data_IF_339184376394
#
_entry.id   IF_339184376394
#
_cell.length_a   1.000
_cell.length_b   1.000
_cell.length_c   1.000
_cell.angle_alpha   90.00
_cell.angle_beta   90.00
_cell.angle_gamma   90.00
#
_symmetry.space_group_name_H-M   'P 1'
#
loop_
_entity.id
_entity.type
_entity.pdbx_description
1 polymer ?
#
# COMPACT_ATOMS: atom_id res chain seq x y z
N UNK A 1 3.89 -19.23 -23.42
CA UNK A 1 3.12 -18.89 -22.59
C UNK A 1 3.33 -17.30 -22.11
N UNK A 2 2.05 -16.75 -21.45
CA UNK A 2 2.40 -15.93 -20.18
C UNK A 2 2.83 -15.81 -19.23
N UNK A 3 3.52 -14.91 -18.60
CA UNK A 3 3.67 -15.23 -17.21
C UNK A 3 3.12 -14.94 -16.33
N UNK A 4 3.03 -15.46 -15.26
CA UNK A 4 2.03 -15.60 -14.13
C UNK A 4 1.96 -13.94 -14.35
N UNK A 5 0.46 -13.31 -13.57
CA UNK A 5 0.41 -12.29 -13.38
C UNK A 5 0.72 -11.51 -12.75
N UNK A 6 1.15 -12.34 -11.30
CA UNK A 6 2.00 -11.71 -10.38
C UNK A 6 3.53 -11.51 -10.46
N UNK A 7 3.73 -12.36 -11.36
CA UNK A 7 5.49 -11.87 -12.14
C UNK A 7 5.70 -11.32 -13.25
N UNK A 8 4.28 -11.02 -14.20
CA UNK A 8 4.52 -10.34 -14.87
C UNK A 8 4.56 -8.50 -13.98
N UNK A 9 3.60 -8.29 -13.08
CA UNK A 9 3.65 -7.10 -12.31
C UNK A 9 4.97 -6.81 -11.44
N UNK A 10 5.40 -8.12 -11.16
CA UNK A 10 6.92 -8.21 -10.49
C UNK A 10 7.84 -7.44 -11.41
N UNK A 11 8.01 -7.95 -12.65
CA UNK A 11 9.15 -7.72 -13.85
C UNK A 11 8.74 -6.12 -13.96
N UNK A 12 7.48 -5.58 -14.60
CA UNK A 12 7.07 -4.34 -14.71
C UNK A 12 7.16 -3.45 -13.84
N UNK A 13 6.94 -3.38 -12.35
CA UNK A 13 6.77 -2.47 -11.16
C UNK A 13 8.34 -2.25 -11.16
N UNK A 14 9.18 -3.08 -10.76
CA UNK A 14 10.51 -3.51 -10.37
C UNK A 14 11.55 -1.80 -9.77
N UNK A 15 11.07 -1.28 -10.63
CA UNK A 15 12.26 0.57 -11.13
C UNK A 15 11.26 1.54 -10.23
N UNK A 16 9.93 1.26 -10.28
CA UNK A 16 9.05 2.39 -9.76
C UNK A 16 8.70 1.70 -8.14
N UNK A 17 8.94 0.56 -7.45
CA UNK A 17 9.33 0.20 -6.29
C UNK A 17 10.10 0.85 -5.66
N UNK A 18 11.55 0.41 -6.27
CA UNK A 18 13.09 0.46 -5.97
C UNK A 18 13.25 1.83 -5.39
N UNK A 19 12.13 3.07 -6.52
CA UNK A 19 12.09 4.61 -6.24
C UNK A 19 11.35 5.09 -4.71
N UNK A 20 10.08 3.97 -4.80
CA UNK A 20 9.31 4.25 -3.37
C UNK A 20 10.52 4.00 -2.21
N UNK A 21 10.80 2.56 -2.11
CA UNK A 21 11.72 2.29 -1.23
C UNK A 21 12.52 3.55 -0.47
N UNK A 22 13.57 3.73 -1.68
CA UNK A 22 14.44 4.87 -1.19
C UNK A 22 13.66 6.36 -1.15
N UNK A 23 12.78 6.66 -1.44
CA UNK A 23 11.91 7.89 -0.95
C UNK A 23 11.33 7.31 0.78
N UNK A 24 10.85 6.54 0.79
CA UNK A 24 10.64 6.27 2.05
C UNK A 24 11.67 6.18 3.24
N UNK A 25 12.85 5.62 2.54
CA UNK A 25 14.08 5.89 3.39
C UNK A 25 14.52 7.53 3.54
N UNK A 26 14.48 7.97 2.69
CA UNK A 26 14.89 9.34 3.05
C UNK A 26 13.65 10.23 3.74
N UNK A 27 12.53 9.80 3.75
CA UNK A 27 11.82 10.35 4.88
C UNK A 27 12.59 10.27 6.96
N UNK A 28 13.32 9.08 6.06
CA UNK A 28 13.56 8.47 7.83
C UNK A 28 12.29 8.69 9.09
N UNK A 29 11.37 7.73 8.56
CA UNK A 29 10.23 7.70 9.19
C UNK A 29 10.35 7.48 10.72
N UNK A 30 11.34 6.93 11.65
CA UNK A 30 11.85 6.34 12.14
C UNK A 30 12.81 6.73 12.83
N UNK A 31 13.31 8.23 12.91
CA UNK A 31 14.40 8.88 13.25
C UNK A 31 13.05 9.49 14.71
N UNK A 32 12.15 10.05 14.32
CA UNK A 32 11.39 11.00 15.42
C UNK A 32 9.51 10.16 15.44
N UNK A 33 8.93 10.63 16.42
CA UNK A 33 7.34 10.27 16.21
C UNK A 33 6.35 11.24 15.27
N UNK A 34 7.28 12.90 14.99
CA UNK A 34 6.78 13.20 13.95
C UNK A 34 7.43 12.73 12.47
N UNK A 35 8.26 12.54 12.05
CA UNK A 35 8.77 11.89 10.78
C UNK A 35 7.78 10.70 10.43
N UNK A 36 7.52 9.52 11.55
CA UNK A 36 6.52 8.69 11.73
C UNK A 36 5.26 9.00 11.39
N UNK A 37 4.81 10.05 11.72
CA UNK A 37 3.67 11.18 11.87
C UNK A 37 3.11 11.06 9.99
N UNK A 38 4.63 11.96 9.23
CA UNK A 38 4.38 12.45 8.10
C UNK A 38 4.29 10.99 7.18
N UNK A 39 4.37 10.10 7.18
CA UNK A 39 4.86 8.39 6.92
C UNK A 39 2.83 7.77 7.58
N UNK A 40 2.64 7.91 8.71
CA UNK A 40 1.38 7.48 8.48
C UNK A 40 0.24 8.67 7.55
N UNK A 41 0.66 9.72 7.52
CA UNK A 41 -0.25 10.75 6.39
C UNK A 41 -0.37 10.02 5.10
N UNK A 42 0.78 9.78 4.72
CA UNK A 42 1.35 8.79 3.05
C UNK A 42 0.41 7.88 3.13
N UNK A 43 0.49 7.01 4.40
CA UNK A 43 -0.37 5.73 4.18
C UNK A 43 -1.87 5.78 4.26
N UNK A 44 -2.21 6.72 4.76
CA UNK A 44 -3.52 6.82 5.04
C UNK A 44 -3.89 7.31 3.62
N UNK A 45 -3.34 8.70 3.03
CA UNK A 45 -4.15 8.46 1.93
C UNK A 45 -4.11 7.52 0.72
N UNK A 46 -3.09 6.68 0.52
CA UNK A 46 -3.09 5.89 -0.13
C UNK A 46 -4.02 4.50 0.17
N UNK A 47 -4.51 4.27 1.35
CA UNK A 47 -5.30 3.32 1.85
C UNK A 47 -6.74 4.06 1.85
N UNK A 48 -6.64 5.76 1.74
CA UNK A 48 -8.25 6.15 1.20
C UNK A 48 -8.43 5.37 -0.35
N UNK A 49 -7.68 5.64 -1.10
CA UNK A 49 -7.92 5.26 -2.41
C UNK A 49 -8.15 3.81 -2.95
N UNK A 50 -7.12 2.94 -1.91
CA UNK A 50 -7.82 1.58 -1.70
C UNK A 50 -9.17 1.00 -0.82
N UNK A 51 -9.55 1.80 -0.07
CA UNK A 51 -10.54 1.10 0.86
C UNK A 51 -12.10 0.96 -0.87
N UNK A 52 -12.15 1.82 -1.44
CA UNK A 52 -13.29 1.30 -2.19
C UNK A 52 -12.96 0.06 -3.21
N UNK A 53 -11.57 -0.21 -3.53
CA UNK A 53 -10.82 -0.65 -4.49
C UNK A 53 -11.46 -2.54 -3.53
N UNK A 54 -10.88 -2.62 -2.29
CA UNK A 54 -11.26 -3.31 -1.32
C UNK A 54 -12.41 -3.67 -0.92
N UNK A 55 -13.12 -2.92 -1.39
CA UNK A 55 -14.65 -2.82 -1.25
C UNK A 55 -15.65 -3.42 -2.52
N UNK A 56 -14.98 -2.82 -3.81
CA UNK A 56 -15.40 -3.69 -5.04
C UNK A 56 -16.24 -4.89 -5.18
N UNK A 57 -17.26 -5.00 -5.64
CA UNK A 57 -18.28 -6.12 -5.53
C UNK A 57 -18.02 -7.42 -6.63
N UNK A 58 -17.08 -6.53 -7.70
CA UNK A 58 -16.87 -7.38 -8.87
C UNK A 58 -15.36 -8.12 -8.75
N UNK A 59 -14.47 -7.50 -7.84
CA UNK A 59 -13.22 -7.81 -7.53
C UNK A 59 -13.00 -9.00 -6.52
N UNK A 60 -14.56 -8.70 -5.42
CA UNK A 60 -15.11 -9.65 -4.04
C UNK A 60 -14.88 -10.62 -4.74
N UNK A 61 -15.82 -10.81 -5.41
CA UNK A 61 -16.18 -12.36 -6.42
C UNK A 61 -15.40 -12.92 -7.03
N UNK A 62 -14.25 -12.36 -7.80
CA UNK A 62 -13.18 -12.93 -8.24
C UNK A 62 -11.79 -13.21 -6.85
N UNK A 63 -11.71 -12.57 -6.18
CA UNK A 63 -10.41 -12.55 -5.24
C UNK A 63 -11.78 -12.98 -3.67
N UNK A 64 -11.35 -14.52 -3.48
CA UNK A 64 -12.03 -14.18 -1.85
C UNK A 64 -11.57 -13.34 -0.46
N UNK A 65 -12.48 -12.88 0.20
CA UNK A 65 -11.49 -12.33 1.92
C UNK A 65 -11.17 -11.04 1.34
N UNK A 66 -11.22 -10.24 0.08
CA UNK A 66 -10.22 -9.17 -0.67
C UNK A 66 -10.72 -8.07 0.70
N UNK A 67 -12.04 -7.94 1.14
CA UNK A 67 -12.78 -6.97 1.82
C UNK A 67 -11.72 -6.84 2.96
N UNK A 68 -11.75 -7.84 3.22
CA UNK A 68 -10.76 -8.30 4.89
C UNK A 68 -9.64 -7.58 4.94
N UNK A 69 -8.56 -7.28 3.77
CA UNK A 69 -7.54 -7.33 3.64
C UNK A 69 -7.02 -5.70 3.63
N UNK A 70 -8.31 -4.75 4.02
CA UNK A 70 -8.27 -3.55 3.64
C UNK A 70 -7.24 -3.00 5.16
N UNK A 71 -6.23 -2.19 5.05
CA UNK A 71 -5.66 -1.90 6.33
C UNK A 71 -6.20 -0.47 6.50
N UNK A 72 -6.88 0.37 5.80
CA UNK A 72 -7.14 1.94 6.26
C UNK A 72 -7.61 2.09 7.95
N UNK A 73 -7.99 0.79 7.93
CA UNK A 73 -8.91 1.35 9.82
C UNK A 73 -7.53 0.91 10.63
N UNK A 74 -6.46 0.33 10.14
CA UNK A 74 -5.73 -0.06 11.45
C UNK A 74 -4.21 1.18 11.17
N UNK A 75 -4.37 1.94 9.90
CA UNK A 75 -3.52 3.04 9.65
C UNK A 75 -4.67 4.24 10.81
N UNK A 76 -6.42 4.51 10.38
CA UNK A 76 -6.87 5.64 11.29
C UNK A 76 -6.56 5.32 12.68
N UNK A 77 -6.38 3.91 13.08
CA UNK A 77 -6.41 3.48 14.83
C UNK A 77 -4.54 3.93 15.13
N UNK A 78 -3.85 3.66 14.12
CA UNK A 78 -2.43 4.37 14.50
C UNK A 78 -1.91 5.64 14.64
N UNK A 79 -3.06 6.55 13.88
CA UNK A 79 -3.10 8.10 13.62
C UNK A 79 -3.82 8.22 15.14
N UNK A 80 -5.25 7.73 15.71
CA UNK A 80 -5.52 8.14 16.87
C UNK A 80 -4.61 8.00 17.42
N UNK A 81 -3.80 7.17 17.98
CA UNK A 81 -3.26 6.31 18.95
C UNK A 81 -1.73 8.00 19.23
N UNK A 82 -1.42 8.01 18.03
CA UNK A 82 -0.20 9.09 17.71
C UNK A 82 -0.72 10.75 17.77
N UNK A 83 -2.07 11.03 17.49
CA UNK A 83 -2.95 11.98 17.34
C UNK A 83 -2.49 12.81 16.40
N UNK A 84 -2.56 12.42 15.17
CA UNK A 84 -1.69 12.39 13.87
C UNK A 84 -3.27 13.07 13.15
N UNK A 85 -3.39 13.91 12.60
CA UNK A 85 -4.22 14.48 11.34
C UNK A 85 -4.07 13.96 9.79
N UNK A 86 -5.29 13.82 9.58
CA UNK A 86 -4.95 13.39 8.18
C UNK A 86 -4.43 15.04 7.38
N UNK A 87 -3.91 14.77 6.00
CA UNK A 87 -3.50 15.94 5.17
C UNK A 87 -4.18 15.73 4.16
N UNK A 88 -4.45 16.77 3.80
CA UNK A 88 -5.67 16.96 2.74
C UNK A 88 -4.48 16.86 1.23
N UNK A 89 -4.48 15.92 0.58
CA UNK A 89 -3.57 15.54 -0.40
C UNK A 89 -4.16 16.57 -1.55
N UNK A 90 -3.60 17.66 -2.16
CA UNK A 90 -3.72 18.89 -2.87
C UNK A 90 -3.66 17.72 -4.70
N UNK A 91 -4.16 16.53 -4.47
CA UNK A 91 -4.36 15.98 -5.74
C UNK A 91 -5.54 15.69 -5.91
N UNK A 92 -5.87 15.12 -7.66
CA UNK A 92 -7.59 14.85 -7.90
C UNK A 92 -6.85 12.86 -7.26
N UNK A 93 -8.30 12.68 -6.76
CA UNK A 93 -8.04 11.18 -6.38
C UNK A 93 -8.40 10.07 -7.55
N UNK A 94 -6.64 9.59 -7.14
CA UNK A 94 -7.13 8.46 -8.30
C UNK A 94 -8.25 7.48 -8.28
N UNK A 95 -8.89 7.05 -9.56
CA UNK A 95 -9.89 6.66 -9.85
C UNK A 95 -9.59 5.30 -11.05
N UNK A 96 -8.98 4.31 -10.64
CA UNK A 96 -8.96 3.38 -11.61
C UNK A 96 -9.75 2.45 -11.92
N UNK A 97 -9.62 1.82 -12.91
CA UNK A 97 -10.63 0.90 -13.38
C UNK A 97 -10.74 -0.21 -12.87
N UNK A 98 -11.04 -0.89 -13.09
CA UNK A 98 -11.87 -2.41 -11.96
C UNK A 98 -10.06 -3.20 -12.55
N UNK A 99 -9.74 -3.39 -13.93
CA UNK A 99 -8.55 -3.55 -13.66
C UNK A 99 -7.32 -3.57 -13.69
N UNK A 100 -7.22 -1.86 -13.73
CA UNK A 100 -5.81 -1.34 -12.98
C UNK A 100 -5.93 -1.35 -11.87
N UNK A 101 -7.32 -1.12 -10.85
CA UNK A 101 -7.55 -1.67 -9.37
C UNK A 101 -6.60 -3.27 -8.92
N UNK A 102 -6.23 -4.13 -9.42
CA UNK A 102 -5.54 -5.40 -9.47
C UNK A 102 -4.11 -4.81 -9.47
N UNK A 103 -3.54 -4.06 -9.95
CA UNK A 103 -2.35 -3.74 -10.23
C UNK A 103 -2.25 -2.93 -8.49
N UNK A 104 -3.19 -2.40 -8.17
CA UNK A 104 -3.08 -1.44 -6.85
C UNK A 104 -3.41 -2.52 -6.09
N UNK A 105 -4.47 -3.28 -5.83
CA UNK A 105 -4.00 -4.64 -4.94
C UNK A 105 -2.86 -5.15 -5.00
N UNK A 106 -2.29 -5.71 -5.73
CA UNK A 106 -0.42 -6.10 -5.96
C UNK A 106 0.11 -5.05 -4.93
N UNK A 107 0.03 -4.12 -5.44
CA UNK A 107 1.30 -3.12 -4.49
C UNK A 107 0.97 -3.28 -3.10
N UNK A 108 -0.54 -2.90 -2.74
CA UNK A 108 -0.76 -2.90 -1.32
C UNK A 108 -0.16 -4.19 0.12
N UNK A 109 -1.13 -5.32 -1.46
CA UNK A 109 -0.58 -6.54 -0.67
C UNK A 109 0.94 -7.01 -0.62
N UNK A 110 1.46 -6.90 -1.69
CA UNK A 110 2.93 -6.94 -1.64
C UNK A 110 4.03 -6.38 -0.66
N UNK A 111 3.52 -4.57 -0.32
CA UNK A 111 4.20 -3.60 0.63
C UNK A 111 4.04 -4.90 2.01
N UNK A 112 3.09 -5.24 2.20
CA UNK A 112 3.35 -6.26 3.41
C UNK A 112 4.38 -6.87 3.93
N UNK A 113 5.18 -8.21 3.34
CA UNK A 113 6.19 -8.31 3.01
C UNK A 113 6.85 -7.69 3.71
N UNK A 114 7.50 -6.41 2.83
CA UNK A 114 8.67 -5.36 3.49
C UNK A 114 8.22 -4.75 4.50
N UNK A 115 6.88 -4.63 5.08
CA UNK A 115 6.75 -4.01 6.16
C UNK A 115 7.15 -5.03 7.64
N UNK A 116 7.66 -5.94 7.12
CA UNK A 116 8.48 -6.84 8.39
C UNK A 116 9.68 -5.69 9.47
N UNK A 117 10.17 -5.03 8.19
CA UNK A 117 11.21 -4.51 8.22
C UNK A 117 11.09 -2.88 8.96
N UNK A 118 10.15 -2.07 8.20
CA UNK A 118 9.49 -1.22 8.99
C UNK A 118 8.64 -1.64 10.51
N UNK A 119 7.90 -2.73 10.77
CA UNK A 119 7.48 -2.62 12.31
C UNK A 119 8.62 -2.98 12.96
N UNK A 120 10.01 -3.52 12.66
CA UNK A 120 11.19 -3.60 13.42
C UNK A 120 11.47 -2.50 13.95
N UNK A 121 11.91 -1.56 13.12
CA UNK A 121 12.57 -0.16 12.85
C UNK A 121 11.47 0.84 14.16
N UNK A 122 9.94 0.79 13.88
CA UNK A 122 8.98 1.51 14.91
C UNK A 122 8.63 0.70 15.74
N UNK A 123 9.23 -0.46 16.12
CA UNK A 123 9.88 -0.59 17.53
C UNK A 123 10.55 -0.13 18.52
N UNK A 124 12.00 0.56 17.45
CA UNK A 124 12.93 1.59 18.40
C UNK A 124 12.66 2.69 18.93
N UNK A 125 11.32 3.52 18.16
CA UNK A 125 10.87 4.52 19.03
C UNK A 125 9.10 3.94 19.29
N UNK A 126 9.07 2.88 20.05
CA UNK A 126 8.50 2.90 21.11
C UNK A 126 6.76 2.26 20.53
N UNK A 127 6.81 2.03 19.17
CA UNK A 127 5.23 1.85 18.70
C UNK A 127 5.28 0.39 18.06
N UNK A 128 4.25 -0.16 18.54
CA UNK A 128 3.82 -1.72 18.46
C UNK A 128 2.64 -2.33 17.77
N UNK A 129 2.16 -3.35 17.64
CA UNK A 129 1.07 -3.74 16.81
C UNK A 129 -0.21 -3.59 17.74
N UNK A 130 0.10 -3.06 18.83
CA UNK A 130 -1.00 -2.20 19.75
C UNK A 130 -1.06 -0.81 20.40
N UNK A 131 -0.26 -0.10 19.45
CA UNK A 131 -0.36 1.41 19.69
C UNK A 131 0.57 1.81 18.65
N UNK A 132 0.04 2.88 17.30
CA UNK A 132 0.54 3.53 16.52
C UNK A 132 1.39 2.76 15.43
N UNK A 133 1.48 1.02 15.91
CA UNK A 133 1.73 0.46 14.38
C UNK A 133 1.41 -1.13 14.18
N UNK A 134 0.04 -0.81 14.27
CA UNK A 134 -1.30 -1.73 14.21
C UNK A 134 -0.90 -2.04 12.40
N UNK A 135 -1.16 -1.46 11.65
CA UNK A 135 -0.96 -1.36 10.41
C UNK A 135 -0.03 -2.17 9.67
N UNK A 136 1.45 -2.09 10.57
CA UNK A 136 2.54 -2.73 9.96
C UNK A 136 2.60 -4.15 10.38
N UNK A 137 1.83 -4.56 11.22
CA UNK A 137 1.51 -5.66 12.00
C UNK A 137 1.70 -7.00 10.90
N UNK A 138 1.88 -8.43 11.28
CA UNK A 138 1.82 -9.44 10.05
C UNK A 138 0.15 -9.52 10.56
N UNK A 139 -0.34 -10.29 9.38
CA UNK A 139 -1.27 -10.97 9.31
C UNK A 139 -1.21 -12.06 10.01
N UNK A 140 -2.48 -12.47 10.63
CA UNK A 140 -2.86 -13.49 11.76
C UNK A 140 -1.64 -14.74 11.43
N UNK A 141 -2.03 -15.54 9.68
CA UNK A 141 -1.38 -16.60 9.40
C UNK A 141 -0.05 -16.75 8.70
N UNK A 142 0.44 -15.21 9.17
CA UNK A 142 1.80 -14.89 8.74
C UNK A 142 2.26 -14.19 7.60
N UNK A 143 2.73 -13.34 7.33
CA UNK A 143 3.37 -12.59 6.06
C UNK A 143 3.16 -13.04 4.84
N UNK A 144 4.10 -14.41 4.48
CA UNK A 144 4.20 -15.11 3.56
C UNK A 144 3.44 -16.17 2.83
N UNK A 145 3.14 -16.50 4.12
CA UNK A 145 1.48 -17.20 3.87
C UNK A 145 0.54 -16.63 3.74
N UNK A 146 0.17 -15.25 3.88
CA UNK A 146 -1.69 -14.68 3.37
C UNK A 146 -0.64 -14.12 1.92
N UNK A 147 0.94 -13.55 1.46
CA UNK A 147 0.73 -13.12 0.44
C UNK A 147 0.89 -14.48 -0.82
N UNK A 148 1.12 -15.84 -0.42
CA UNK A 148 1.35 -16.73 -1.41
C UNK A 148 -0.51 -16.86 -2.04
N UNK A 149 -1.16 -16.89 -0.85
CA UNK A 149 -2.63 -17.25 -0.53
C UNK A 149 -3.08 -16.17 -1.71
N UNK A 150 -3.21 -14.95 -1.53
CA UNK A 150 -2.82 -13.35 -2.33
C UNK A 150 -2.72 -13.64 -3.72
N UNK A 151 -1.50 -14.03 -4.03
CA UNK A 151 -0.85 -14.19 -5.45
C UNK A 151 -1.39 -14.90 -6.10
N UNK A 152 -1.88 -16.33 -5.37
CA UNK A 152 -2.45 -17.64 -6.42
C UNK A 152 -3.74 -16.95 -6.65
N UNK A 153 -4.36 -16.26 -6.12
CA UNK A 153 -5.65 -15.70 -6.62
C UNK A 153 -5.47 -14.65 -7.69
N UNK A 154 -4.61 -14.05 -7.70
CA UNK A 154 -4.23 -13.14 -8.46
C UNK A 154 -3.59 -13.75 -9.85
N UNK A 155 -3.11 -14.95 -9.61
CA UNK A 155 -2.62 -15.66 -11.13
C UNK A 155 -3.49 -16.77 -11.66
N UNK A 156 -4.60 -17.01 -10.56
CA UNK A 156 -5.89 -17.74 -11.54
C UNK A 156 -7.03 -16.71 -12.24
N UNK A 157 -6.65 -15.41 -12.25
CA UNK A 157 -7.18 -14.13 -12.83
C UNK A 157 -7.71 -14.72 -14.43
N UNK A 158 -8.55 -15.32 -14.88
CA UNK A 158 -8.81 -15.62 -16.81
C UNK A 158 -8.83 -13.66 -17.23
N UNK A 159 -7.41 -13.27 -17.68
CA UNK A 159 -7.68 -12.14 -18.31
C UNK A 159 -7.06 -11.84 -19.36
N UNK A 160 -7.84 -11.06 -20.13
CA UNK A 160 -7.33 -10.63 -21.89
C UNK A 160 -6.05 -9.97 -21.30
N UNK A 161 -5.06 -10.15 -22.66
CA UNK A 161 -3.71 -8.90 -23.04
C UNK A 161 -3.98 -7.76 -22.03
N UNK A 162 -5.29 -7.10 -23.06
CA UNK A 162 -5.91 -5.72 -22.17
C UNK A 162 -5.96 -5.59 -21.00
N UNK A 163 -6.56 -6.26 -20.79
CA UNK A 163 -6.89 -6.15 -19.29
C UNK A 163 -5.48 -6.87 -18.43
N UNK A 164 -4.71 -7.45 -18.49
CA UNK A 164 -3.41 -7.39 -17.92
C UNK A 164 -2.91 -6.34 -17.75
N UNK A 165 -2.91 -5.77 -19.40
CA UNK A 165 -1.67 -4.27 -19.76
C UNK A 165 -2.36 -2.97 -18.60
N UNK A 166 -3.92 -3.66 -18.35
CA UNK A 166 -4.65 -2.34 -17.61
C UNK A 166 -4.06 -2.71 -16.09
N UNK A 167 -3.66 -4.13 -15.80
CA UNK A 167 -3.38 -4.67 -14.38
C UNK A 167 -2.05 -3.80 -14.47
N UNK A 168 -0.76 -4.04 -15.00
CA UNK A 168 0.51 -3.57 -15.09
C UNK A 168 0.65 -2.31 -14.72
N UNK A 169 -0.27 -1.41 -15.52
CA UNK A 169 -0.43 0.25 -16.04
C UNK A 169 -0.59 0.43 -14.35
N UNK A 170 -1.76 -0.10 -13.67
CA UNK A 170 -2.54 0.34 -12.22
C UNK A 170 -1.55 0.27 -10.88
N UNK A 171 -0.52 -0.83 -11.30
CA UNK A 171 0.75 -1.23 -10.41
C UNK A 171 1.95 0.24 -10.24
N UNK A 172 2.11 0.85 -11.56
CA UNK A 172 3.06 1.93 -11.61
C UNK A 172 2.21 3.22 -11.70
N UNK A 173 1.30 3.64 -11.42
CA UNK A 173 -0.05 4.55 -11.12
C UNK A 173 -0.40 4.43 -9.87
N UNK A 174 -0.30 3.25 -9.04
CA UNK A 174 -0.57 3.51 -7.07
C UNK A 174 1.30 3.66 -6.94
N UNK A 175 2.33 2.78 -6.94
CA UNK A 175 3.25 3.73 -6.92
C UNK A 175 3.40 5.21 -7.25
N UNK A 176 3.13 5.66 -8.53
CA UNK A 176 3.60 7.07 -9.15
C UNK A 176 2.57 7.74 -7.90
N UNK A 177 1.41 7.32 -7.70
CA UNK A 177 0.70 8.26 -6.69
C UNK A 177 1.44 8.20 -5.06
N UNK A 178 1.61 7.04 -4.43
CA UNK A 178 2.32 7.19 -3.20
C UNK A 178 3.59 7.53 -3.13
N UNK A 179 4.61 8.11 -4.56
CA UNK A 179 5.76 8.96 -4.50
C UNK A 179 5.33 9.98 -4.68
N UNK A 180 4.24 10.52 -5.25
CA UNK A 180 3.58 12.10 -5.08
C UNK A 180 2.83 12.18 -3.54
N UNK A 181 2.60 11.96 -2.99
CA UNK A 181 2.22 11.85 -1.82
C UNK A 181 3.24 11.94 -0.94
N UNK A 182 4.08 11.01 -0.85
CA UNK A 182 5.32 11.07 0.02
C UNK A 182 6.03 12.84 0.03
N UNK A 183 5.61 12.99 -1.36
CA UNK A 183 6.86 14.13 -1.41
C UNK A 183 5.71 15.31 -1.06
N UNK A 184 4.33 15.06 -1.06
CA UNK A 184 3.54 16.27 -0.21
C UNK A 184 3.88 16.46 1.12
N UNK A 185 3.66 15.27 1.84
CA UNK A 185 3.84 15.27 3.18
C UNK A 185 5.10 15.71 3.55
N UNK A 186 6.03 15.32 2.73
CA UNK A 186 7.62 15.79 3.04
C UNK A 186 8.16 17.86 2.87
N UNK A 187 7.24 17.65 2.30
CA UNK A 187 7.82 19.30 1.41
C UNK A 187 6.29 20.15 2.08
N UNK A 188 5.03 19.69 3.15
CA UNK A 188 4.53 20.85 3.67
C UNK A 188 4.87 21.36 4.65
N UNK A 189 5.74 21.72 4.69
CA UNK A 189 6.05 22.39 6.18
C UNK A 189 6.86 23.54 5.79
N UNK A 190 7.56 23.48 4.22
CA UNK A 190 8.36 25.20 3.77
C UNK A 190 7.42 25.92 3.27
N UNK A 191 6.28 26.11 3.38
CA UNK A 191 5.50 27.13 3.31
C UNK A 191 5.12 27.74 4.22
N UNK A 192 5.91 28.78 5.81
CA UNK A 192 5.04 29.35 6.59
C UNK A 192 6.44 30.59 6.15
#
# INVERSE_FOLDING_TARGET
MNLPLSEALKKHSRQTHDSVDMLVLSMEPFASIENYSKFLQAQNAFHEVLKPIYENPSLNLKIKGLNSLSRLEQVAMDMQDLHVKTMLVDEAIPSPSEFESIGWLYCSEGSNLGAAILYKEAQKIELTSTHGAKHLSAHKDGRMVHWRKFKEQLDGLELTLTQRQQALKGAEDAFAFFKRVIRQVNYAEETV
#
